data_IF_356191923897
#
_entry.id   IF_356191923897
#
_cell.length_a   1.000
_cell.length_b   1.000
_cell.length_c   1.000
_cell.angle_alpha   90.00
_cell.angle_beta   90.00
_cell.angle_gamma   90.00
#
_symmetry.space_group_name_H-M   'P 1'
#
loop_
_entity.id
_entity.type
_entity.pdbx_description
1 polymer ?
#
# COMPACT_ATOMS: atom_id res chain seq x y z
N UNK A 1 5.85 -15.86 12.38
CA UNK A 1 4.54 -16.71 11.68
C UNK A 1 3.48 -15.20 12.18
N UNK A 2 2.62 -15.64 11.01
CA UNK A 2 1.61 -14.60 10.76
C UNK A 2 0.21 -14.51 12.04
N UNK A 3 0.01 -13.88 12.41
CA UNK A 3 -1.25 -13.81 13.78
C UNK A 3 -2.86 -13.42 12.94
N UNK A 4 -3.51 -13.86 13.09
CA UNK A 4 -5.29 -13.07 13.20
C UNK A 4 -5.87 -12.60 13.95
N UNK A 5 -6.51 -12.14 14.55
CA UNK A 5 -7.47 -11.80 15.73
C UNK A 5 -8.98 -12.55 15.20
N UNK A 6 -9.64 -13.07 15.85
CA UNK A 6 -11.30 -13.50 15.53
C UNK A 6 -12.19 -12.28 15.27
N UNK A 7 -12.66 -12.09 14.31
CA UNK A 7 -13.59 -11.15 14.81
C UNK A 7 -15.45 -11.59 14.97
N UNK A 8 -16.04 -12.73 14.93
CA UNK A 8 -16.76 -12.87 15.50
C UNK A 8 -16.86 -12.97 16.63
N UNK A 9 -18.57 -12.79 16.79
CA UNK A 9 -19.16 -13.09 18.61
C UNK A 9 -18.18 -14.63 19.20
N UNK A 10 -17.83 -15.56 18.63
CA UNK A 10 -17.58 -16.97 18.64
C UNK A 10 -17.33 -17.61 17.34
N UNK A 11 -16.39 -18.19 17.52
CA UNK A 11 -15.85 -18.79 16.33
C UNK A 11 -15.29 -20.15 16.66
N UNK A 12 -15.58 -21.33 15.91
CA UNK A 12 -15.22 -22.97 15.85
C UNK A 12 -13.70 -23.30 15.70
N UNK A 13 -13.02 -23.55 16.20
CA UNK A 13 -11.86 -24.49 15.83
C UNK A 13 -11.88 -25.40 15.36
N UNK A 14 -11.57 -25.87 14.34
CA UNK A 14 -12.21 -27.27 13.92
C UNK A 14 -10.71 -28.32 13.27
N UNK A 15 -11.19 -29.82 13.54
CA UNK A 15 -10.66 -30.83 12.95
C UNK A 15 -10.29 -31.02 11.50
N UNK A 16 -11.33 -30.62 10.96
CA UNK A 16 -10.84 -30.20 9.49
C UNK A 16 -11.66 -28.78 8.73
N UNK A 17 -11.27 -28.71 7.76
CA UNK A 17 -11.87 -26.95 7.13
C UNK A 17 -13.02 -26.92 6.46
N UNK A 18 -14.07 -27.47 7.11
CA UNK A 18 -15.40 -27.17 6.93
C UNK A 18 -16.30 -27.49 8.13
N UNK A 19 -17.53 -27.06 7.92
CA UNK A 19 -18.56 -27.47 9.30
C UNK A 19 -18.88 -28.27 9.67
N UNK A 20 -18.81 -29.72 8.90
CA UNK A 20 -18.44 -31.27 9.27
C UNK A 20 -17.38 -31.49 10.89
N UNK A 21 -16.58 -30.97 10.22
CA UNK A 21 -15.44 -31.12 11.27
C UNK A 21 -15.77 -31.19 12.91
N UNK A 22 -15.20 -32.49 13.53
CA UNK A 22 -15.48 -31.90 14.95
C UNK A 22 -14.96 -30.60 15.78
N UNK A 23 -15.17 -29.85 16.90
CA UNK A 23 -15.21 -28.81 17.16
C UNK A 23 -14.39 -28.59 18.71
N UNK A 24 -13.21 -28.39 18.53
CA UNK A 24 -11.68 -28.62 19.09
C UNK A 24 -11.93 -27.72 20.15
N UNK A 25 -12.65 -26.41 20.10
CA UNK A 25 -12.23 -25.29 21.38
C UNK A 25 -13.60 -23.95 20.10
N UNK A 26 -14.20 -23.69 21.10
CA UNK A 26 -14.63 -22.13 20.84
C UNK A 26 -13.94 -21.19 21.16
N UNK A 27 -13.88 -20.13 20.30
CA UNK A 27 -12.52 -18.91 20.10
C UNK A 27 -13.71 -17.65 20.40
N UNK A 28 -13.62 -16.72 21.61
CA UNK A 28 -14.21 -15.70 22.17
C UNK A 28 -13.40 -14.47 20.64
N UNK A 29 -14.48 -13.95 20.70
CA UNK A 29 -13.86 -12.56 19.78
C UNK A 29 -12.77 -11.93 20.29
N UNK A 30 -11.80 -11.14 19.44
CA UNK A 30 -10.53 -10.90 19.81
C UNK A 30 -9.26 -11.82 20.25
N UNK A 31 -9.72 -13.03 20.42
CA UNK A 31 -8.62 -13.60 20.20
C UNK A 31 -7.78 -13.80 19.43
N UNK A 32 -6.46 -14.06 19.57
CA UNK A 32 -5.48 -14.03 18.60
C UNK A 32 -5.03 -15.48 18.58
N UNK A 33 -4.82 -15.75 17.53
CA UNK A 33 -4.02 -17.30 16.59
C UNK A 33 -2.97 -17.05 15.92
N UNK A 34 -2.43 -18.09 16.12
CA UNK A 34 -0.98 -18.01 15.10
C UNK A 34 -1.30 -19.14 13.48
N UNK A 35 -1.32 -18.06 12.49
CA UNK A 35 -1.76 -19.08 11.07
C UNK A 35 -0.51 -19.80 11.45
N UNK A 36 -0.53 -21.24 10.70
CA UNK A 36 0.39 -22.09 10.29
C UNK A 36 0.25 -22.06 8.86
N UNK A 37 -1.23 -22.28 8.03
CA UNK A 37 -0.86 -22.53 6.88
C UNK A 37 -2.71 -21.77 6.24
N UNK A 38 -2.85 -21.86 4.79
CA UNK A 38 -4.17 -21.26 4.33
C UNK A 38 -4.47 -22.95 3.66
N UNK A 39 -5.52 -23.11 3.58
CA UNK A 39 -5.81 -24.60 2.78
C UNK A 39 -7.72 -24.16 2.14
N UNK A 40 -7.95 -24.61 0.82
CA UNK A 40 -9.11 -24.67 0.41
C UNK A 40 -10.42 -25.67 1.24
N UNK A 41 -11.14 -25.41 1.53
CA UNK A 41 -12.15 -25.77 2.17
C UNK A 41 -13.37 -25.60 1.96
N UNK A 42 -14.56 -25.62 3.01
CA UNK A 42 -15.67 -25.69 2.76
C UNK A 42 -16.03 -24.33 2.69
N UNK A 43 -17.23 -23.53 1.75
CA UNK A 43 -17.88 -22.25 1.18
C UNK A 43 -18.18 -21.35 2.27
N UNK A 44 -18.14 -20.63 2.80
CA UNK A 44 -18.78 -19.77 3.58
C UNK A 44 -19.22 -18.15 3.15
N UNK A 45 -19.64 -17.82 4.06
CA UNK A 45 -19.60 -15.89 4.20
C UNK A 45 -19.43 -15.69 5.62
N UNK A 46 -18.26 -15.02 5.37
CA UNK A 46 -17.38 -14.51 6.21
C UNK A 46 -18.41 -13.16 6.66
N UNK A 47 -18.10 -12.34 8.12
CA UNK A 47 -18.64 -11.47 8.57
C UNK A 47 -18.91 -9.90 7.87
N UNK A 48 -17.91 -9.77 6.57
CA UNK A 48 -18.10 -9.00 5.51
C UNK A 48 -18.87 -8.82 4.34
N UNK A 49 -19.83 -10.14 4.68
CA UNK A 49 -20.71 -10.84 3.89
C UNK A 49 -20.23 -11.55 2.13
N UNK A 50 -18.97 -11.20 2.03
CA UNK A 50 -17.86 -11.92 1.11
C UNK A 50 -17.96 -13.60 0.91
N UNK A 51 -18.41 -14.30 0.22
CA UNK A 51 -18.47 -15.76 0.20
C UNK A 51 -17.19 -15.75 -0.25
N UNK A 52 -16.61 -17.21 0.53
CA UNK A 52 -15.55 -17.66 0.75
C UNK A 52 -14.92 -18.76 0.69
N UNK A 53 -13.80 -19.71 0.27
CA UNK A 53 -13.66 -20.77 0.59
C UNK A 53 -12.24 -21.44 1.00
N UNK A 54 -11.76 -20.31 1.40
CA UNK A 54 -9.95 -20.58 2.11
C UNK A 54 -10.52 -20.47 3.78
N UNK A 55 -9.62 -21.64 4.25
CA UNK A 55 -9.82 -21.87 5.68
C UNK A 55 -7.97 -21.36 6.03
N UNK A 56 -7.88 -21.04 7.50
CA UNK A 56 -6.28 -21.06 8.05
C UNK A 56 -6.61 -21.96 9.04
N UNK A 57 -5.35 -22.82 9.02
CA UNK A 57 -4.66 -24.00 10.01
C UNK A 57 -4.00 -23.02 11.04
N UNK A 58 -4.33 -23.10 12.10
CA UNK A 58 -4.05 -22.25 13.34
C UNK A 58 -3.61 -22.93 14.47
N UNK A 59 -2.74 -21.92 15.33
CA UNK A 59 -2.20 -22.74 16.93
C UNK A 59 -2.86 -21.67 17.48
N UNK A 60 -3.70 -21.99 18.72
CA UNK A 60 -3.99 -21.57 19.47
C UNK A 60 -4.11 -22.45 21.19
N UNK A 61 -3.55 -21.54 22.57
CA UNK A 61 -3.70 -22.26 24.09
C UNK A 61 -3.17 -24.20 23.64
N UNK A 62 -1.72 -23.64 22.47
CA UNK A 62 -1.79 -25.43 22.61
C UNK A 62 -2.37 -26.47 21.56
N UNK A 63 -4.01 -25.61 21.18
CA UNK A 63 -4.88 -26.70 20.60
C UNK A 63 -4.31 -26.16 18.64
N UNK A 64 -4.40 -27.12 18.04
CA UNK A 64 -4.03 -27.16 16.62
C UNK A 64 -5.72 -27.10 15.74
N UNK A 65 -5.79 -26.41 14.75
CA UNK A 65 -7.25 -26.82 14.01
C UNK A 65 -7.45 -25.74 12.96
N UNK A 66 -8.47 -25.58 11.90
CA UNK A 66 -8.97 -24.61 11.24
C UNK A 66 -9.84 -23.75 11.63
N UNK A 67 -10.11 -22.97 11.15
CA UNK A 67 -11.29 -21.86 11.10
C UNK A 67 -11.30 -21.25 9.80
N UNK A 68 -12.55 -20.64 9.55
CA UNK A 68 -12.61 -20.28 8.72
C UNK A 68 -11.86 -18.95 8.33
N UNK A 69 -11.71 -18.43 7.05
CA UNK A 69 -10.85 -17.13 7.02
C UNK A 69 -11.22 -15.82 7.22
N UNK A 70 -12.94 -16.23 6.66
CA UNK A 70 -13.90 -14.88 6.49
C UNK A 70 -14.00 -14.66 8.63
N UNK A 71 -13.76 -15.08 9.30
CA UNK A 71 -13.92 -14.53 10.41
C UNK A 71 -12.82 -14.27 11.49
N UNK A 72 -11.54 -14.25 10.81
CA UNK A 72 -10.51 -13.95 11.42
C UNK A 72 -9.62 -12.53 10.51
N UNK A 73 -9.20 -11.72 11.13
CA UNK A 73 -8.35 -10.70 10.43
C UNK A 73 -6.73 -10.56 10.78
N UNK A 74 -6.18 -10.62 9.90
CA UNK A 74 -4.20 -11.03 10.16
C UNK A 74 -4.46 -9.64 10.99
N UNK A 75 -3.43 -10.10 11.72
CA UNK A 75 -2.70 -9.11 12.44
C UNK A 75 -1.51 -8.84 12.03
N UNK A 76 -1.84 -7.88 11.04
CA UNK A 76 -0.18 -6.95 10.65
C UNK A 76 -0.11 -6.08 11.55
N UNK A 77 1.24 -6.38 12.08
CA UNK A 77 2.01 -4.63 12.73
C UNK A 77 1.75 -3.41 12.11
N UNK A 78 0.58 -3.07 11.70
CA UNK A 78 0.18 -1.76 11.00
C UNK A 78 -0.34 -1.16 11.99
N UNK A 79 0.19 0.07 12.33
CA UNK A 79 -0.26 1.07 12.93
C UNK A 79 -1.39 1.40 13.12
N UNK A 80 -2.37 1.21 13.91
CA UNK A 80 -3.89 1.69 13.71
C UNK A 80 -3.73 3.16 13.37
N UNK A 81 -5.07 3.07 12.29
CA UNK A 81 -5.60 4.55 11.73
C UNK A 81 -6.56 3.54 10.62
N UNK A 82 -7.47 3.19 10.73
CA UNK A 82 -9.14 3.17 10.73
C UNK A 82 -9.29 4.42 9.96
N UNK A 83 -8.99 4.83 8.80
CA UNK A 83 -9.87 5.38 7.73
C UNK A 83 -10.21 4.54 7.01
N UNK A 84 -11.60 4.55 6.71
CA UNK A 84 -12.53 4.10 5.73
C UNK A 84 -13.39 3.01 5.66
N UNK A 85 -14.69 3.52 6.40
CA UNK A 85 -15.53 1.94 6.11
C UNK A 85 -16.41 1.82 5.21
N UNK A 86 -15.75 2.17 3.68
CA UNK A 86 -15.70 1.93 2.35
C UNK A 86 -14.48 1.71 1.60
N UNK A 87 -14.59 0.97 0.49
CA UNK A 87 -13.73 -0.22 -0.48
C UNK A 87 -13.18 1.30 -1.09
N UNK A 88 -11.57 1.16 -0.56
CA UNK A 88 -10.53 2.53 -1.16
C UNK A 88 -10.54 1.53 -2.57
N UNK A 89 -10.74 0.68 -3.29
CA UNK A 89 -10.71 -0.16 -4.46
C UNK A 89 -11.60 -0.53 -5.58
N UNK A 90 -12.78 0.98 -5.44
CA UNK A 90 -13.53 1.36 -6.32
C UNK A 90 -12.86 1.27 -7.93
N UNK A 91 -13.67 0.66 -8.83
CA UNK A 91 -13.27 0.26 -10.59
C UNK A 91 -12.46 2.00 -11.08
N UNK A 92 -13.38 3.10 -9.95
CA UNK A 92 -13.16 4.39 -10.68
C UNK A 92 -11.43 4.77 -9.82
N UNK A 93 -11.28 4.04 -8.80
CA UNK A 93 -10.01 4.74 -7.85
C UNK A 93 -8.76 3.87 -8.51
N UNK A 94 -9.03 2.68 -9.36
CA UNK A 94 -8.52 1.80 -9.99
C UNK A 94 -8.12 2.25 -10.81
N UNK A 95 -8.68 2.48 -11.88
CA UNK A 95 -8.28 3.57 -13.08
C UNK A 95 -7.32 4.87 -12.84
N UNK A 96 -7.68 5.49 -11.73
CA UNK A 96 -6.95 6.62 -11.77
C UNK A 96 -5.41 6.58 -10.95
N UNK A 97 -6.03 5.57 -9.94
CA UNK A 97 -4.24 4.92 -9.48
C UNK A 97 -3.11 4.29 -10.51
N UNK A 98 -4.03 3.25 -11.32
CA UNK A 98 -2.90 2.94 -12.30
C UNK A 98 -2.57 4.17 -13.69
N UNK A 99 -3.48 4.98 -13.65
CA UNK A 99 -3.03 5.98 -14.78
C UNK A 99 -2.08 6.47 -14.15
N UNK A 100 -1.96 7.48 -13.01
CA UNK A 100 -1.16 7.61 -12.46
C UNK A 100 0.39 7.29 -12.24
N UNK A 101 0.63 5.62 -11.91
CA UNK A 101 1.28 4.58 -11.51
C UNK A 101 2.34 4.82 -13.22
N UNK A 102 1.34 4.74 -14.43
CA UNK A 102 1.66 4.60 -15.49
C UNK A 102 2.34 5.41 -16.04
N UNK A 103 1.56 6.74 -15.75
CA UNK A 103 2.14 7.83 -16.18
C UNK A 103 4.11 8.55 -15.67
N UNK A 104 3.81 7.96 -13.87
CA UNK A 104 4.64 8.05 -13.26
C UNK A 104 5.82 7.34 -13.21
N UNK A 105 5.73 5.61 -13.72
CA UNK A 105 6.52 5.26 -12.88
C UNK A 105 6.65 3.95 -14.21
N UNK A 106 6.44 4.33 -15.34
CA UNK A 106 6.70 3.19 -16.51
C UNK A 106 8.00 2.66 -16.52
N UNK A 107 8.56 3.62 -16.25
CA UNK A 107 10.28 3.22 -16.24
C UNK A 107 10.73 2.51 -15.03
N UNK A 108 9.81 2.35 -13.92
CA UNK A 108 10.61 2.19 -12.38
C UNK A 108 10.21 0.67 -12.04
N UNK A 109 11.04 0.22 -11.64
CA UNK A 109 11.06 -1.33 -11.13
C UNK A 109 10.09 -0.97 -10.26
N UNK A 110 9.61 -2.32 -9.84
CA UNK A 110 8.67 -2.73 -8.92
C UNK A 110 8.43 -2.06 -7.62
N UNK A 111 9.40 -1.40 -6.79
CA UNK A 111 9.59 -1.29 -5.52
C UNK A 111 9.28 0.47 -5.75
N UNK A 112 9.95 0.88 -7.03
CA UNK A 112 9.91 1.92 -7.39
C UNK A 112 8.41 2.75 -7.84
N UNK A 113 7.36 1.75 -8.31
CA UNK A 113 6.20 2.02 -8.91
C UNK A 113 5.07 1.85 -7.76
N UNK A 114 5.59 0.77 -6.47
CA UNK A 114 4.61 0.40 -4.90
C UNK A 114 5.25 2.34 -4.34
N UNK A 115 5.95 2.53 -4.09
CA UNK A 115 6.94 3.51 -4.00
C UNK A 115 6.19 4.74 -4.16
N UNK A 116 5.28 4.75 -5.44
CA UNK A 116 5.29 6.41 -6.07
C UNK A 116 3.73 5.61 -5.86
N UNK A 117 2.85 4.72 -5.89
CA UNK A 117 1.45 4.53 -5.71
C UNK A 117 0.82 4.31 -3.81
N UNK A 118 2.38 4.18 -3.02
CA UNK A 118 1.94 4.64 -1.27
C UNK A 118 1.82 6.32 -1.75
N UNK A 119 3.00 7.33 -2.50
CA UNK A 119 2.85 8.74 -2.04
C UNK A 119 1.30 9.07 -2.76
N UNK A 120 0.75 8.48 -3.42
CA UNK A 120 -0.61 8.83 -3.66
C UNK A 120 -1.42 7.95 -2.38
N UNK A 121 -1.63 7.39 -1.99
CA UNK A 121 -1.98 6.57 -0.96
C UNK A 121 -1.94 7.61 0.47
N UNK A 122 -0.66 7.92 1.01
CA UNK A 122 -0.28 8.93 1.77
C UNK A 122 -0.91 9.99 1.42
N UNK A 123 -0.68 10.92 0.52
CA UNK A 123 -1.92 12.02 0.29
C UNK A 123 -3.17 11.94 0.44
N UNK A 124 -4.02 10.92 0.36
CA UNK A 124 -5.26 11.06 0.65
C UNK A 124 -5.55 10.52 2.10
N UNK A 125 -4.64 9.85 2.80
CA UNK A 125 -4.57 9.63 4.23
C UNK A 125 -4.71 10.90 5.13
N UNK A 126 -3.58 11.90 4.41
CA UNK A 126 -3.08 13.07 5.30
C UNK A 126 -4.32 13.98 4.80
N UNK A 127 -4.85 13.88 3.80
CA UNK A 127 -5.90 14.48 3.32
C UNK A 127 -7.42 14.71 3.68
N UNK A 128 -7.40 13.43 4.25
CA UNK A 128 -8.34 12.32 4.78
C UNK A 128 -9.71 12.78 3.87
N UNK A 129 -8.85 12.39 2.45
CA UNK A 129 -9.70 11.97 1.15
C UNK A 129 -9.84 10.43 0.97
N UNK A 130 -10.82 10.46 0.21
CA UNK A 130 -11.43 8.74 -0.77
C UNK A 130 -11.07 8.67 -2.43
N UNK A 131 -11.10 9.59 -2.87
CA UNK A 131 -11.21 9.48 -4.24
C UNK A 131 -9.62 9.99 -4.44
N UNK A 132 -9.59 9.07 -5.47
CA UNK A 132 -7.70 9.09 -5.95
C UNK A 132 -7.57 10.52 -6.79
N UNK A 133 -8.71 11.36 -7.56
CA UNK A 133 -9.20 12.75 -7.77
C UNK A 133 -8.59 13.87 -7.17
N UNK A 134 -9.16 13.50 -5.56
CA UNK A 134 -8.34 14.27 -4.90
C UNK A 134 -7.34 15.15 -4.42
N UNK A 135 -6.32 13.68 -4.79
CA UNK A 135 -4.67 14.05 -4.64
C UNK A 135 -4.26 13.91 -6.18
N UNK A 136 -4.97 13.33 -7.51
CA UNK A 136 -3.92 13.15 -8.41
C UNK A 136 -3.74 14.83 -9.47
N UNK A 137 -4.05 16.06 -8.78
CA UNK A 137 -3.44 17.14 -9.40
C UNK A 137 -2.09 17.17 -9.40
N UNK A 138 -1.15 16.50 -8.10
CA UNK A 138 0.04 16.49 -8.03
C UNK A 138 1.05 15.80 -8.94
N UNK A 139 0.11 14.76 -10.08
CA UNK A 139 0.70 13.61 -10.73
C UNK A 139 0.60 13.71 -12.16
N UNK A 140 1.32 13.16 -12.93
CA UNK A 140 1.19 12.95 -14.26
C UNK A 140 0.13 12.10 -14.58
N UNK A 141 -0.84 11.75 -15.71
CA UNK A 141 -1.66 11.24 -16.47
C UNK A 141 -2.07 11.11 -17.23
N UNK A 142 -1.06 11.38 -17.77
CA UNK A 142 -0.86 11.14 -19.87
C UNK A 142 -1.09 10.28 -20.48
N UNK A 143 -0.60 9.01 -19.40
CA UNK A 143 -0.45 7.79 -20.06
C UNK A 143 -1.67 6.87 -20.01
N UNK A 144 -2.09 5.56 -20.91
CA UNK A 144 -3.30 4.60 -20.71
C UNK A 144 -2.67 3.90 -19.51
N UNK A 145 -3.19 2.85 -18.98
CA UNK A 145 -2.66 2.12 -18.35
C UNK A 145 -2.49 0.60 -18.41
N UNK A 146 -1.62 -0.41 -18.32
CA UNK A 146 -1.84 -1.80 -18.57
C UNK A 146 -2.32 -2.20 -17.61
N UNK A 147 -2.71 -3.69 -18.22
CA UNK A 147 -3.32 -4.48 -16.84
C UNK A 147 -2.61 -4.42 -15.63
N UNK A 148 -1.02 -4.95 -16.15
CA UNK A 148 -0.18 -5.01 -14.48
C UNK A 148 -0.26 -3.90 -14.04
N UNK A 149 -0.37 -2.43 -14.47
CA UNK A 149 -0.74 -1.23 -13.75
C UNK A 149 -2.44 -1.40 -12.74
N UNK A 150 -2.97 -1.73 -13.15
CA UNK A 150 -3.87 -2.10 -12.87
C UNK A 150 -4.34 -3.18 -11.87
N UNK A 151 -3.96 -3.97 -11.80
CA UNK A 151 -3.55 -4.90 -10.76
C UNK A 151 -2.84 -4.25 -9.48
N UNK A 152 -1.68 -3.77 -9.72
CA UNK A 152 -0.50 -3.31 -8.84
C UNK A 152 -1.54 -2.23 -8.11
N UNK A 153 -2.67 -1.22 -9.19
CA UNK A 153 -3.53 -0.43 -8.44
C UNK A 153 -4.41 -0.85 -7.28
N UNK A 154 -4.93 -1.98 -7.66
CA UNK A 154 -5.92 -2.93 -7.28
C UNK A 154 -5.04 -3.38 -6.04
N UNK A 155 -4.17 -4.19 -5.84
CA UNK A 155 -3.58 -4.39 -4.64
C UNK A 155 -2.91 -3.54 -3.39
N UNK A 156 -2.52 -2.06 -4.03
CA UNK A 156 -2.13 -1.04 -3.13
C UNK A 156 -3.39 -0.54 -2.38
N UNK A 157 -4.54 -0.49 -3.15
CA UNK A 157 -6.29 0.26 -2.60
C UNK A 157 -6.30 -0.76 -1.46
N UNK A 158 -6.56 -2.31 -1.94
CA UNK A 158 -6.73 -2.97 -1.14
C UNK A 158 -5.71 -2.81 0.49
N UNK A 159 -4.39 -2.85 0.38
CA UNK A 159 -3.77 -2.58 1.78
C UNK A 159 -2.70 -3.98 1.46
N UNK A 160 -3.00 -4.57 0.19
CA UNK A 160 -2.07 -6.01 0.23
C UNK A 160 -0.62 -5.79 -0.26
N UNK A 161 -0.18 -4.55 -0.18
CA UNK A 161 1.38 -4.25 -0.17
C UNK A 161 1.42 -3.40 0.56
N UNK A 162 2.13 -3.36 1.76
CA UNK A 162 3.01 -2.44 2.89
C UNK A 162 3.34 -0.92 2.71
N UNK A 163 3.13 0.03 3.30
CA UNK A 163 4.04 1.12 2.85
C UNK A 163 5.53 0.89 3.35
N UNK A 164 6.51 0.58 2.25
CA UNK A 164 7.68 1.11 2.15
C UNK A 164 8.15 2.13 2.42
N UNK A 165 7.14 3.18 2.18
CA UNK A 165 8.03 4.45 2.08
C UNK A 165 7.92 5.39 3.25
N UNK A 166 7.58 4.91 4.71
CA UNK A 166 7.57 5.73 5.77
C UNK A 166 6.71 6.94 5.49
N UNK A 167 5.23 7.05 4.66
CA UNK A 167 4.80 8.12 4.88
C UNK A 167 5.00 8.99 3.73
N UNK A 168 6.01 8.68 2.88
CA UNK A 168 6.23 9.56 1.91
C UNK A 168 4.84 9.90 1.18
N UNK A 169 4.85 11.60 0.65
CA UNK A 169 3.93 12.19 0.00
C UNK A 169 4.07 12.97 -1.46
N UNK A 170 5.42 12.90 -1.36
CA UNK A 170 6.07 13.36 -2.60
C UNK A 170 7.57 13.18 -3.52
N UNK A 171 7.53 12.93 -4.47
CA UNK A 171 8.56 12.12 -5.21
C UNK A 171 9.32 13.04 -5.89
N UNK A 172 10.19 12.81 -6.35
CA UNK A 172 10.47 13.79 -7.97
C UNK A 172 11.70 12.69 -8.83
N UNK A 173 11.89 12.86 -9.61
CA UNK A 173 13.25 11.88 -10.58
C UNK A 173 14.59 13.12 -10.92
N UNK A 174 15.64 12.81 -10.76
CA UNK A 174 16.65 13.17 -11.26
C UNK A 174 16.95 13.43 -12.02
N UNK A 175 16.72 11.99 -12.92
CA UNK A 175 17.18 11.90 -13.97
C UNK A 175 16.67 13.03 -15.13
N UNK A 176 14.90 13.27 -14.70
CA UNK A 176 14.00 14.02 -15.70
C UNK A 176 14.35 15.22 -14.76
N UNK A 177 15.00 15.76 -14.01
CA UNK A 177 15.22 16.75 -13.81
C UNK A 177 16.23 18.25 -14.39
N UNK A 178 16.46 19.10 -15.04
CA UNK A 178 17.30 20.22 -15.78
C UNK A 178 18.20 19.77 -15.03
N UNK A 179 19.73 19.99 -15.83
CA UNK A 179 21.28 19.80 -15.49
C UNK A 179 21.57 21.19 -15.27
N UNK A 180 22.36 21.02 -14.21
CA UNK A 180 22.86 22.79 -14.31
C UNK A 180 23.32 22.95 -15.78
N UNK A 181 22.89 24.88 -15.48
CA UNK A 181 23.40 25.45 -16.56
C UNK A 181 21.90 25.12 -18.03
N UNK A 182 21.37 24.76 -18.11
CA UNK A 182 20.07 24.46 -18.88
C UNK A 182 18.83 24.97 -18.19
N UNK A 183 18.19 25.17 -19.34
CA UNK A 183 16.38 25.82 -18.85
C UNK A 183 16.48 25.04 -17.69
N UNK A 184 15.65 26.44 -16.94
CA UNK A 184 14.66 25.41 -15.84
C UNK A 184 13.44 25.63 -15.84
N UNK A 185 12.71 26.05 -17.02
CA UNK A 185 11.30 26.48 -17.58
C UNK A 185 10.26 25.40 -17.33
N UNK A 186 9.11 25.53 -16.39
CA UNK A 186 8.10 24.46 -16.10
C UNK A 186 9.06 23.22 -14.78
N UNK A 187 10.37 23.44 -14.34
CA UNK A 187 10.66 22.80 -13.37
C UNK A 187 10.58 23.59 -12.24
N UNK A 188 10.07 22.85 -10.82
CA UNK A 188 10.90 23.53 -9.40
C UNK A 188 12.01 23.13 -9.27
N UNK A 189 13.43 24.18 -9.61
CA UNK A 189 14.87 23.77 -8.93
C UNK A 189 15.20 24.72 -7.71
N UNK A 190 14.15 24.89 -7.35
CA UNK A 190 14.56 26.07 -5.84
C UNK A 190 15.15 25.68 -4.85
N UNK A 191 15.28 23.94 -4.95
CA UNK A 191 16.37 23.23 -3.93
C UNK A 191 17.60 23.43 -4.32
N UNK A 192 18.02 23.84 -5.45
CA UNK A 192 19.54 24.01 -6.16
C UNK A 192 19.84 22.78 -6.60
N UNK A 193 21.01 22.17 -7.11
CA UNK A 193 21.27 21.45 -7.87
C UNK A 193 22.03 19.92 -6.73
N UNK A 194 21.81 18.92 -7.49
CA UNK A 194 22.77 17.91 -6.70
C UNK A 194 23.31 16.92 -7.71
N UNK A 195 24.62 16.27 -7.82
CA UNK A 195 25.21 15.33 -8.21
C UNK A 195 24.30 13.90 -7.32
N UNK A 196 23.95 12.87 -8.62
CA UNK A 196 22.77 12.03 -8.15
C UNK A 196 23.45 10.72 -8.42
N UNK A 197 24.51 10.20 -8.11
CA UNK A 197 25.21 8.96 -8.84
C UNK A 197 24.02 7.94 -9.63
N UNK A 198 24.11 7.52 -10.73
CA UNK A 198 25.27 7.45 -11.71
C UNK A 198 25.07 8.77 -12.38
N UNK A 199 24.19 9.62 -12.43
CA UNK A 199 24.55 10.81 -13.28
C UNK A 199 25.57 11.68 -13.05
N UNK A 200 26.49 11.82 -13.95
CA UNK A 200 27.72 12.44 -14.30
C UNK A 200 27.48 14.16 -14.18
N UNK A 201 26.59 14.89 -13.91
CA UNK A 201 26.40 15.88 -14.46
C UNK A 201 25.50 16.86 -12.98
N UNK A 202 25.31 17.21 -12.43
CA UNK A 202 23.88 17.64 -11.25
C UNK A 202 22.96 18.37 -11.84
N UNK A 203 21.91 17.76 -11.68
CA UNK A 203 20.45 18.12 -11.45
C UNK A 203 19.94 18.72 -10.22
N UNK A 204 18.81 19.52 -11.05
CA UNK A 204 17.82 20.64 -10.41
C UNK A 204 16.98 19.67 -9.08
N UNK A 205 16.75 20.16 -7.80
CA UNK A 205 16.02 19.67 -6.91
C UNK A 205 14.76 20.65 -6.62
N UNK A 206 13.52 20.33 -6.36
CA UNK A 206 12.62 20.55 -5.76
C UNK A 206 12.90 21.70 -4.21
N UNK A 207 11.95 23.18 -5.10
CA UNK A 207 12.22 23.50 -3.27
C UNK A 207 12.23 23.09 -1.97
N UNK A 208 11.02 22.06 -2.00
CA UNK A 208 10.44 21.25 -0.52
C UNK A 208 11.06 20.53 -0.37
N UNK A 209 12.22 19.71 -1.24
CA UNK A 209 12.79 18.86 -0.72
C UNK A 209 13.94 18.94 -0.05
N UNK A 210 14.68 20.54 -0.13
CA UNK A 210 15.36 20.81 1.01
C UNK A 210 14.45 20.53 2.43
N UNK A 211 13.82 21.02 2.86
CA UNK A 211 12.95 20.78 3.69
C UNK A 211 12.36 19.74 4.19
N UNK A 212 11.61 18.94 3.71
CA UNK A 212 11.34 17.63 3.49
C UNK A 212 11.98 16.57 3.70
N UNK A 213 12.14 15.32 5.03
CA UNK A 213 12.93 14.47 5.32
C UNK A 213 12.83 13.93 3.85
N UNK A 214 13.89 12.99 3.30
CA UNK A 214 14.29 11.89 2.28
C UNK A 214 13.78 10.29 2.90
N UNK A 215 12.95 9.83 2.70
CA UNK A 215 12.75 8.34 2.84
C UNK A 215 13.46 7.71 1.90
N UNK A 216 14.42 6.62 2.87
CA UNK A 216 15.59 5.60 2.12
C UNK A 216 14.65 4.78 2.28
N UNK A 217 14.23 4.26 0.73
CA UNK A 217 13.82 3.05 0.35
C UNK A 217 14.15 1.85 0.11
N UNK A 218 14.87 0.58 0.17
CA UNK A 218 15.52 -0.43 -0.53
C UNK A 218 15.11 -0.63 -1.04
N UNK A 219 16.24 -0.78 -2.54
CA UNK A 219 15.38 -1.23 -4.14
C UNK A 219 15.03 0.13 -4.70
N UNK A 220 14.96 1.18 -4.22
CA UNK A 220 14.42 2.15 -4.96
C UNK A 220 16.29 2.80 -5.76
N UNK A 221 16.48 3.11 -6.96
CA UNK A 221 17.39 4.00 -7.98
C UNK A 221 17.50 5.45 -7.34
N UNK A 222 18.51 5.95 -6.43
CA UNK A 222 17.88 7.32 -6.27
C UNK A 222 18.02 8.53 -7.53
N UNK A 223 19.03 8.09 -9.07
CA UNK A 223 18.98 8.65 -9.68
C UNK A 223 17.22 8.99 -10.73
N UNK A 224 16.76 7.52 -10.63
CA UNK A 224 15.18 7.50 -10.77
C UNK A 224 14.38 8.24 -10.20
N UNK A 225 14.41 7.97 -8.86
CA UNK A 225 13.44 8.33 -7.93
C UNK A 225 13.72 9.04 -6.23
N UNK A 226 13.44 9.44 -5.70
CA UNK A 226 13.60 10.14 -4.31
C UNK A 226 12.50 10.83 -4.04
N UNK A 227 12.46 10.02 -2.92
CA UNK A 227 10.78 9.76 -1.82
C UNK A 227 11.50 11.20 -1.03
N UNK A 228 10.23 11.74 -0.54
CA UNK A 228 10.55 12.64 0.54
C UNK A 228 8.78 13.01 1.42
N UNK A 229 9.18 12.85 2.96
CA UNK A 229 8.32 13.10 4.05
C UNK A 229 7.44 14.16 3.94
N UNK A 230 6.22 14.47 3.63
CA UNK A 230 6.28 16.40 3.77
C UNK A 230 5.94 16.44 4.73
N UNK A 231 6.40 17.62 6.17
CA UNK A 231 6.23 17.96 7.50
C UNK A 231 5.08 18.93 7.49
N UNK A 232 4.76 18.45 9.17
CA UNK A 232 3.55 18.93 9.81
C UNK A 232 2.43 17.91 9.33
N UNK A 233 1.11 18.08 9.57
CA UNK A 233 -0.27 17.72 9.77
C UNK A 233 -1.07 17.81 8.78
N UNK A 234 -1.06 19.06 8.42
CA UNK A 234 -2.34 19.26 7.66
C UNK A 234 -1.93 18.84 6.26
N UNK A 235 -3.05 19.43 5.19
CA UNK A 235 -3.66 18.59 3.79
C UNK A 235 -2.68 18.87 3.40
N UNK A 236 -2.10 18.33 2.18
CA UNK A 236 -0.53 18.33 0.81
C UNK A 236 -1.64 18.23 0.25
N UNK A 237 -1.04 19.37 -1.08
CA UNK A 237 -1.44 19.42 -2.49
C UNK A 237 -1.07 18.67 -3.88
#
# INVERSE_FOLDING_TARGET
MAQAKVTASSLNLRTQPNTGGSVIASLPKDTIVDILKTVAGEKHTGTSGISRNDWHEVKVDGKQGFVAAGFVETVTSTNNNNLLSFPLDTPANVEKLARILMSESSVGNLTERKAVGWTVLNRLKRNKTKDVSDVAGAFATNQNPTPAMRDLARDLLRGNIADLTNGATHFYSPQSMPRQGQSTGGFDVGGGFELVPPLTQETGKPKWAVTFPLSNIPGVRPHMYKFHIATGTGRVS
#
